data_IF_451646832385
#
_entry.id   IF_451646832385
#
_cell.length_a   1.000
_cell.length_b   1.000
_cell.length_c   1.000
_cell.angle_alpha   90.00
_cell.angle_beta   90.00
_cell.angle_gamma   90.00
#
_symmetry.space_group_name_H-M   'P 1'
#
loop_
_entity.id
_entity.type
_entity.pdbx_description
1 polymer ?
#
# COMPACT_ATOMS: atom_id res chain seq x y z
N UNK A 1 51.68 -43.27 -8.28
CA UNK A 1 50.43 -42.59 -8.86
C UNK A 1 49.50 -42.35 -7.26
N UNK A 2 49.75 -41.00 -7.48
CA UNK A 2 48.84 -40.32 -6.45
C UNK A 2 47.49 -40.05 -7.38
N UNK A 3 46.69 -40.41 -6.26
CA UNK A 3 44.95 -40.03 -6.89
C UNK A 3 44.84 -38.91 -6.38
N UNK A 4 44.24 -37.74 -6.53
CA UNK A 4 43.47 -36.61 -5.95
C UNK A 4 41.33 -36.52 -5.80
N UNK A 5 41.62 -36.88 -4.70
CA UNK A 5 40.01 -37.21 -4.51
C UNK A 5 39.60 -35.65 -4.53
N UNK A 6 39.04 -34.95 -5.45
CA UNK A 6 37.91 -34.01 -5.26
C UNK A 6 36.57 -34.07 -4.80
N UNK A 7 36.97 -33.68 -3.35
CA UNK A 7 35.47 -34.07 -2.52
C UNK A 7 34.47 -32.31 -3.08
N UNK A 8 33.16 -32.24 -4.15
CA UNK A 8 32.42 -31.45 -4.39
C UNK A 8 32.02 -30.57 -3.10
N UNK A 9 32.33 -29.30 -2.81
CA UNK A 9 31.92 -28.66 -1.82
C UNK A 9 30.44 -28.57 -2.35
N UNK A 10 29.78 -28.50 -1.11
CA UNK A 10 28.17 -28.10 -0.99
C UNK A 10 27.68 -26.29 -1.71
N UNK A 11 27.08 -26.86 -2.48
CA UNK A 11 26.84 -25.20 -3.13
C UNK A 11 26.04 -24.80 -1.41
N UNK A 12 25.92 -23.52 -1.09
CA UNK A 12 25.21 -22.95 -0.02
C UNK A 12 23.83 -23.31 -0.58
N UNK A 13 23.06 -24.10 -0.07
CA UNK A 13 21.34 -23.67 0.08
C UNK A 13 21.32 -22.56 -0.21
N UNK A 14 20.93 -21.73 -1.86
CA UNK A 14 20.59 -20.35 -1.72
C UNK A 14 18.95 -20.47 -1.02
N UNK A 15 19.24 -19.73 0.47
CA UNK A 15 17.74 -19.94 1.03
C UNK A 15 17.08 -18.73 -0.08
N UNK A 16 15.87 -19.28 -0.75
CA UNK A 16 15.15 -19.16 -1.88
C UNK A 16 14.91 -17.61 -1.70
N UNK A 17 15.12 -16.75 -2.13
CA UNK A 17 15.40 -14.99 -1.49
C UNK A 17 13.55 -15.12 -1.29
N UNK A 18 13.03 -14.97 0.04
CA UNK A 18 11.78 -14.82 0.99
C UNK A 18 11.40 -13.82 -0.34
N UNK A 19 10.76 -13.93 -1.23
CA UNK A 19 10.20 -13.46 -2.54
C UNK A 19 8.68 -13.10 -1.83
N UNK A 20 9.10 -12.39 -0.24
CA UNK A 20 7.61 -11.94 0.61
C UNK A 20 7.64 -10.50 0.19
N UNK A 21 5.83 -9.83 -0.29
CA UNK A 21 6.36 -8.93 0.09
C UNK A 21 6.17 -8.25 1.13
N UNK A 22 6.77 -6.97 1.63
CA UNK A 22 7.00 -6.37 2.94
C UNK A 22 6.21 -5.60 3.52
N UNK A 23 4.99 -5.56 2.53
CA UNK A 23 3.34 -5.43 3.49
C UNK A 23 2.68 -5.96 2.56
N UNK A 24 1.13 -5.91 2.95
CA UNK A 24 0.45 -6.96 2.45
C UNK A 24 -0.26 -5.82 1.24
N UNK A 25 -0.53 -4.98 1.39
CA UNK A 25 -0.88 -4.11 -0.19
C UNK A 25 0.01 -4.47 -1.11
N UNK A 26 1.15 -4.71 -0.76
CA UNK A 26 2.06 -4.99 -2.19
C UNK A 26 1.44 -6.53 -2.89
N UNK A 27 1.14 -7.27 -2.16
CA UNK A 27 0.26 -8.13 -2.85
C UNK A 27 -0.86 -7.98 -3.79
N UNK A 28 -1.33 -7.92 -2.92
CA UNK A 28 -2.79 -7.04 -3.64
C UNK A 28 -3.09 -5.88 -4.65
N UNK A 29 -1.97 -5.13 -5.01
CA UNK A 29 -1.58 -4.50 -6.00
C UNK A 29 -0.97 -5.10 -7.44
N UNK A 30 -0.07 -5.66 -6.89
CA UNK A 30 0.28 -7.21 -7.83
C UNK A 30 -0.42 -8.11 -8.32
N UNK A 31 -1.36 -8.53 -7.90
CA UNK A 31 -2.73 -9.55 -8.10
C UNK A 31 -3.54 -8.45 -9.09
N UNK A 32 -4.29 -7.47 -8.27
CA UNK A 32 -5.11 -6.46 -8.68
C UNK A 32 -4.61 -6.33 -10.59
N UNK A 33 -3.31 -6.00 -11.12
CA UNK A 33 -2.35 -5.82 -12.11
C UNK A 33 -2.97 -7.32 -12.80
N UNK A 34 -1.76 -7.89 -12.32
CA UNK A 34 -2.56 -9.04 -13.29
C UNK A 34 -3.82 -9.68 -13.34
N UNK A 35 -5.21 -9.72 -12.74
CA UNK A 35 -6.00 -9.66 -12.66
C UNK A 35 -6.92 -8.76 -13.70
N UNK A 36 -6.56 -7.70 -14.29
CA UNK A 36 -7.03 -7.03 -14.93
C UNK A 36 -6.20 -6.90 -16.34
N UNK A 37 -5.42 -7.18 -16.12
CA UNK A 37 -4.58 -7.69 -17.64
C UNK A 37 -5.20 -9.06 -17.94
N UNK A 38 -5.08 -9.99 -17.22
CA UNK A 38 -5.87 -11.37 -17.66
C UNK A 38 -7.23 -11.20 -18.43
N UNK A 39 -7.83 -10.57 -17.38
CA UNK A 39 -9.32 -9.92 -18.36
C UNK A 39 -9.61 -9.28 -19.49
N UNK A 40 -8.30 -8.81 -20.15
CA UNK A 40 -8.04 -8.18 -21.13
C UNK A 40 -7.88 -6.60 -21.19
N UNK A 41 -8.32 -6.09 -20.11
CA UNK A 41 -8.54 -4.76 -19.85
C UNK A 41 -7.23 -3.51 -20.54
N UNK A 42 -5.90 -4.51 -20.47
CA UNK A 42 -4.36 -3.72 -21.15
C UNK A 42 -3.46 -5.36 -21.31
N UNK A 43 -2.83 -4.80 -22.03
CA UNK A 43 -1.67 -6.24 -22.72
C UNK A 43 -0.17 -5.96 -21.26
N UNK A 44 0.36 -6.77 -21.82
CA UNK A 44 1.64 -6.64 -20.72
C UNK A 44 2.50 -5.90 -21.96
N UNK A 45 2.66 -5.73 -23.21
CA UNK A 45 3.51 -4.78 -23.80
C UNK A 45 3.01 -3.04 -23.28
N UNK A 46 1.77 -2.88 -22.91
CA UNK A 46 0.81 -1.60 -22.55
C UNK A 46 1.67 -1.15 -21.12
N UNK A 47 1.30 -2.02 -20.50
CA UNK A 47 2.01 -2.20 -18.93
C UNK A 47 3.16 -1.91 -18.79
N UNK A 48 4.49 -2.82 -19.56
CA UNK A 48 5.42 -2.68 -19.47
C UNK A 48 5.97 -1.14 -20.11
N UNK A 49 5.33 -0.74 -20.81
CA UNK A 49 5.65 0.76 -21.27
C UNK A 49 5.28 1.94 -20.07
N UNK A 50 3.79 1.61 -19.62
CA UNK A 50 3.58 2.81 -18.79
C UNK A 50 4.33 2.27 -17.45
N UNK A 51 5.10 1.30 -17.30
CA UNK A 51 5.68 0.90 -15.83
C UNK A 51 7.25 1.48 -15.56
N UNK A 52 7.65 1.44 -17.32
CA UNK A 52 9.01 2.14 -17.52
C UNK A 52 9.21 3.45 -17.60
N UNK A 53 7.96 4.26 -17.71
CA UNK A 53 7.77 5.34 -17.65
C UNK A 53 7.81 5.56 -16.65
N UNK A 54 7.09 5.59 -15.54
CA UNK A 54 7.01 5.71 -13.89
C UNK A 54 8.06 5.50 -13.83
N UNK A 55 8.68 4.06 -13.79
CA UNK A 55 10.17 4.49 -13.11
C UNK A 55 11.23 5.07 -13.71
N UNK A 56 11.16 5.86 -14.49
CA UNK A 56 12.18 6.86 -15.05
C UNK A 56 11.67 8.43 -14.41
N UNK A 57 10.30 8.34 -14.19
CA UNK A 57 9.96 9.76 -14.15
C UNK A 57 9.82 9.96 -12.42
N UNK A 58 9.66 8.95 -12.20
CA UNK A 58 9.48 8.59 -10.34
C UNK A 58 10.96 7.82 -9.37
N UNK A 59 12.05 8.10 -9.63
CA UNK A 59 13.14 7.51 -9.27
C UNK A 59 13.22 6.86 -7.50
N UNK A 60 14.29 5.87 -7.31
CA UNK A 60 14.24 5.95 -5.90
C UNK A 60 14.80 7.17 -5.01
N UNK A 61 13.83 6.88 -4.30
CA UNK A 61 14.26 8.04 -3.13
C UNK A 61 14.67 7.88 -2.06
N UNK A 62 15.79 8.78 -1.64
CA UNK A 62 16.87 8.96 -0.54
C UNK A 62 16.00 7.92 0.71
N UNK A 63 15.41 8.51 1.01
CA UNK A 63 14.21 7.70 2.38
C UNK A 63 13.63 6.83 2.65
N UNK A 64 13.95 5.90 0.93
CA UNK A 64 13.43 4.32 0.94
C UNK A 64 14.04 2.94 0.50
N UNK A 65 13.26 2.24 0.66
CA UNK A 65 14.55 0.97 0.07
C UNK A 65 14.05 0.38 -1.47
N UNK A 66 15.03 0.05 -1.78
CA UNK A 66 14.27 -0.28 -3.82
C UNK A 66 13.16 -1.26 -3.40
N UNK A 67 12.71 -1.72 -2.73
CA UNK A 67 11.42 -2.68 -2.67
C UNK A 67 10.44 -1.50 -2.77
N UNK A 68 10.27 -0.70 -1.35
CA UNK A 68 9.75 0.57 -1.41
C UNK A 68 9.53 1.10 -2.66
N UNK A 69 10.37 1.60 -3.24
CA UNK A 69 10.37 2.48 -4.80
C UNK A 69 9.84 1.72 -5.55
N UNK A 70 10.41 0.52 -5.89
CA UNK A 70 9.56 -0.41 -7.01
C UNK A 70 8.06 -0.65 -6.76
N UNK A 71 7.53 -1.31 -5.81
CA UNK A 71 5.75 -1.20 -5.34
C UNK A 71 5.31 0.12 -5.47
N UNK A 72 5.33 1.20 -4.91
CA UNK A 72 5.01 2.86 -5.44
C UNK A 72 5.29 2.98 -6.95
N UNK A 73 6.41 2.81 -7.43
CA UNK A 73 6.30 2.65 -8.65
C UNK A 73 4.86 1.67 -9.57
N UNK A 74 4.81 0.31 -9.12
CA UNK A 74 4.03 -0.08 -9.75
C UNK A 74 2.86 0.30 -9.64
N UNK A 75 2.27 0.70 -8.33
CA UNK A 75 0.81 1.23 -7.82
C UNK A 75 0.62 2.89 -8.81
N UNK A 76 1.52 3.41 -9.33
CA UNK A 76 1.87 4.43 -9.42
C UNK A 76 1.19 3.79 -11.44
N UNK A 77 1.62 3.01 -11.71
CA UNK A 77 1.64 2.74 -12.98
C UNK A 77 0.64 2.27 -13.41
N UNK A 78 -0.05 1.26 -12.31
CA UNK A 78 -1.62 0.59 -12.21
C UNK A 78 -2.68 2.08 -12.33
N UNK A 79 -2.54 2.92 -11.94
CA UNK A 79 -3.47 4.08 -11.24
C UNK A 79 -3.44 4.86 -12.68
N UNK A 80 -1.86 4.93 -13.47
CA UNK A 80 -1.99 6.07 -14.14
C UNK A 80 -2.75 5.23 -15.67
N UNK A 81 -2.55 3.86 -15.56
CA UNK A 81 -3.27 3.28 -16.71
C UNK A 81 -4.57 2.90 -16.71
N UNK A 82 -5.25 3.18 -15.36
CA UNK A 82 -6.46 3.01 -15.06
C UNK A 82 -7.17 4.24 -15.85
N UNK A 83 -6.46 5.48 -15.29
CA UNK A 83 -6.84 6.95 -15.54
C UNK A 83 -6.55 6.80 -17.32
N UNK A 84 -5.93 6.39 -18.24
CA UNK A 84 -5.93 6.45 -19.46
C UNK A 84 -7.41 5.79 -19.93
N UNK A 85 -7.82 5.01 -19.03
CA UNK A 85 -8.46 4.11 -19.62
C UNK A 85 -10.01 4.60 -19.32
N UNK A 86 -9.99 5.95 -18.26
CA UNK A 86 -11.17 6.21 -17.59
C UNK A 86 -11.73 5.28 -17.25
N UNK A 87 -11.61 4.42 -15.95
CA UNK A 87 -11.64 3.71 -14.86
C UNK A 87 -11.93 4.06 -13.86
N UNK A 88 -10.60 5.22 -13.81
CA UNK A 88 -10.57 5.54 -12.26
C UNK A 88 -10.47 7.25 -12.54
N UNK A 89 -10.40 8.11 -11.70
CA UNK A 89 -9.73 9.17 -11.58
C UNK A 89 -9.12 9.98 -10.39
N UNK A 90 -8.32 10.43 -10.57
CA UNK A 90 -7.43 11.10 -9.24
C UNK A 90 -8.35 11.76 -8.29
N UNK A 91 -9.42 12.22 -8.35
CA UNK A 91 -10.51 12.29 -7.36
C UNK A 91 -11.10 10.98 -6.98
N UNK A 92 -11.05 10.38 -7.76
CA UNK A 92 -11.59 8.97 -7.11
C UNK A 92 -11.08 7.90 -5.99
N UNK A 93 -9.70 8.35 -6.23
CA UNK A 93 -8.32 7.70 -5.13
C UNK A 93 -8.73 8.60 -4.29
N UNK A 94 -8.68 9.59 -4.12
CA UNK A 94 -8.58 11.17 -3.10
C UNK A 94 -10.04 11.12 -2.24
N UNK A 95 -11.01 10.98 -3.51
CA UNK A 95 -12.48 10.27 -2.02
C UNK A 95 -12.25 9.40 -1.34
N UNK A 96 -11.52 8.41 -1.89
CA UNK A 96 -11.31 7.12 -1.38
C UNK A 96 -10.43 6.53 -0.27
N UNK A 97 -9.58 7.78 -0.41
CA UNK A 97 -8.62 7.90 0.74
C UNK A 97 -9.09 8.69 1.85
N UNK A 98 -9.91 9.54 1.80
CA UNK A 98 -10.43 10.66 2.28
C UNK A 98 -11.76 9.71 3.65
N UNK A 99 -12.14 8.65 3.01
CA UNK A 99 -12.79 8.25 3.53
C UNK A 99 -12.56 6.64 4.29
N UNK A 100 -11.20 6.42 3.81
CA UNK A 100 -10.32 5.81 5.03
C UNK A 100 -10.26 6.62 6.13
N UNK A 101 -9.58 7.16 5.71
CA UNK A 101 -8.87 7.87 7.28
C UNK A 101 -10.04 8.50 8.05
N UNK A 102 -11.48 9.23 7.57
CA UNK A 102 -12.59 9.34 8.11
C UNK A 102 -12.95 7.85 8.78
N UNK A 103 -12.64 7.01 8.54
CA UNK A 103 -13.36 5.52 8.86
C UNK A 103 -12.77 5.44 9.82
N UNK A 104 -11.77 5.62 9.83
CA UNK A 104 -10.13 5.34 11.05
C UNK A 104 -10.83 6.23 12.23
N UNK A 105 -10.87 7.15 12.00
CA UNK A 105 -11.51 8.16 13.08
C UNK A 105 -12.63 8.28 13.32
N UNK A 106 -13.54 8.17 12.73
CA UNK A 106 -15.18 7.55 13.36
C UNK A 106 -14.97 6.24 13.89
N UNK A 107 -14.24 5.22 13.82
CA UNK A 107 -14.02 3.92 14.99
C UNK A 107 -13.50 4.09 16.15
N UNK A 108 -14.64 4.13 17.02
CA UNK A 108 -14.13 3.42 18.27
C UNK A 108 -12.92 2.79 18.92
N UNK A 109 -12.32 2.76 19.61
CA UNK A 109 -11.20 2.08 20.00
C UNK A 109 -11.47 0.45 20.45
N UNK A 110 -10.89 -0.57 19.40
CA UNK A 110 -11.24 -2.12 19.56
C UNK A 110 -12.16 -2.47 18.76
N UNK A 111 -12.73 -1.71 17.84
CA UNK A 111 -13.90 -1.84 16.76
C UNK A 111 -12.59 -1.92 15.91
N UNK A 112 -13.58 -2.92 14.47
CA UNK A 112 -12.86 -2.90 13.08
C UNK A 112 -13.36 -1.47 12.24
N UNK A 113 -11.87 -0.72 11.66
CA UNK A 113 -12.46 0.25 10.60
C UNK A 113 -13.18 -0.59 9.16
N UNK A 114 -14.29 0.32 9.11
CA UNK A 114 -15.18 0.03 8.41
C UNK A 114 -15.65 0.83 7.13
N UNK A 115 -15.70 1.35 6.11
CA UNK A 115 -16.28 2.06 5.17
C UNK A 115 -17.55 2.26 5.75
N UNK A 116 -18.06 1.27 5.70
CA UNK A 116 -19.99 2.11 5.76
C UNK A 116 -20.40 2.73 6.91
N UNK A 117 -19.23 2.52 7.96
CA UNK A 117 -19.44 4.19 9.03
C UNK A 117 -19.94 5.45 8.52
N UNK A 118 -19.00 5.41 7.36
CA UNK A 118 -18.58 6.93 6.12
C UNK A 118 -19.72 7.12 5.26
N UNK A 119 -20.00 5.59 4.50
CA UNK A 119 -21.23 6.23 3.69
C UNK A 119 -21.77 7.12 3.50
N UNK A 120 -22.62 8.00 4.35
CA UNK A 120 -23.36 8.79 4.14
C UNK A 120 -22.52 10.24 4.16
N UNK A 121 -21.24 10.05 3.77
CA UNK A 121 -20.19 11.18 3.77
C UNK A 121 -20.71 11.87 2.25
N UNK A 122 -21.29 12.97 1.63
CA UNK A 122 -21.31 13.06 0.92
C UNK A 122 -19.62 13.98 0.20
N UNK A 123 -19.14 14.62 1.10
CA UNK A 123 -17.96 15.40 0.85
C UNK A 123 -16.76 14.97 1.48
N UNK A 124 -16.08 13.89 1.47
CA UNK A 124 -15.24 13.22 2.30
C UNK A 124 -13.75 13.89 2.65
N UNK A 125 -12.99 14.70 1.38
CA UNK A 125 -11.95 15.45 1.44
C UNK A 125 -12.02 16.88 1.94
N UNK A 126 -13.66 17.38 1.86
CA UNK A 126 -14.04 18.28 2.87
C UNK A 126 -14.44 18.10 4.13
N UNK A 127 -14.69 17.13 4.21
CA UNK A 127 -15.16 17.09 5.83
C UNK A 127 -13.82 16.45 6.61
N UNK A 128 -12.75 15.94 6.14
CA UNK A 128 -11.84 15.55 6.55
C UNK A 128 -10.88 17.11 7.21
N UNK A 129 -10.98 17.76 5.89
CA UNK A 129 -9.77 19.05 5.89
C UNK A 129 -10.64 19.61 7.47
N UNK A 130 -11.77 19.78 7.86
CA UNK A 130 -12.58 20.40 8.91
C UNK A 130 -12.51 19.94 10.19
N UNK A 131 -12.08 18.62 9.82
CA UNK A 131 -11.66 17.58 11.40
C UNK A 131 -9.99 18.20 12.00
N UNK A 132 -9.00 18.43 10.36
CA UNK A 132 -7.44 19.10 11.25
C UNK A 132 -7.89 20.48 11.34
N UNK A 133 -9.01 21.18 11.52
CA UNK A 133 -9.27 22.81 11.82
C UNK A 133 -9.82 22.43 13.48
N UNK A 134 -10.28 21.32 13.90
CA UNK A 134 -10.85 21.50 15.11
C UNK A 134 -9.38 21.20 16.32
N UNK A 135 -8.21 22.05 15.98
CA UNK A 135 -7.48 21.90 17.27
C UNK A 135 -7.73 22.73 18.60
N UNK A 136 -8.38 22.44 19.10
CA UNK A 136 -8.18 23.04 20.74
C UNK A 136 -7.00 23.44 21.35
N UNK A 137 -6.53 24.51 21.63
CA UNK A 137 -5.17 24.46 22.58
C UNK A 137 -5.28 23.49 23.44
N UNK A 138 -4.61 22.52 23.60
CA UNK A 138 -4.39 21.45 24.58
C UNK A 138 -3.87 22.40 25.99
N UNK A 139 -4.57 22.11 27.14
CA UNK A 139 -4.22 22.68 28.36
C UNK A 139 -3.14 21.06 29.12
N UNK A 140 -1.90 21.51 29.11
CA UNK A 140 -1.06 20.52 29.52
C UNK A 140 -1.06 19.65 30.98
N UNK A 141 -1.58 18.96 30.90
CA UNK A 141 -1.93 18.07 31.84
C UNK A 141 -0.58 16.75 31.85
N UNK A 142 0.29 17.06 33.32
CA UNK A 142 1.19 16.20 33.38
C UNK A 142 0.52 14.52 33.72
N UNK A 143 0.84 13.33 32.97
CA UNK A 143 0.31 12.02 33.34
C UNK A 143 2.01 11.43 33.39
N UNK A 144 2.88 10.49 34.43
CA UNK A 144 3.35 9.73 34.52
C UNK A 144 3.16 8.26 34.27
N UNK A 145 4.58 8.35 33.33
CA UNK A 145 4.56 7.28 31.96
C UNK A 145 4.41 5.92 33.06
N UNK A 146 3.59 4.55 33.27
CA UNK A 146 3.97 3.05 33.37
C UNK A 146 3.40 2.18 32.12
N UNK A 147 3.96 1.61 31.82
CA UNK A 147 3.57 0.22 31.00
C UNK A 147 3.18 0.97 29.10
N UNK A 148 4.28 0.90 28.72
CA UNK A 148 4.12 0.84 26.87
C UNK A 148 3.28 -0.53 26.47
N UNK A 149 2.24 -0.80 26.51
CA UNK A 149 2.37 -1.67 25.22
C UNK A 149 2.14 -1.28 23.96
N UNK A 150 2.83 -2.08 23.09
CA UNK A 150 2.70 -1.97 21.43
C UNK A 150 1.57 -1.93 20.87
N UNK A 151 0.97 -1.47 20.51
CA UNK A 151 -0.60 -0.97 19.72
C UNK A 151 0.03 -2.92 18.21
N UNK A 152 -0.85 -3.75 18.30
CA UNK A 152 -0.64 -4.37 16.86
C UNK A 152 -1.81 -3.76 15.84
N UNK A 153 -1.11 -4.24 14.69
CA UNK A 153 -1.53 -3.41 13.58
C UNK A 153 -2.91 -4.30 13.99
N UNK A 154 -4.39 -3.87 13.37
CA UNK A 154 -6.00 -4.19 12.92
C UNK A 154 -5.87 -4.34 11.59
N UNK A 155 -5.62 -5.75 11.13
CA UNK A 155 -6.25 -6.12 9.77
C UNK A 155 -7.60 -5.13 8.93
N UNK A 156 -7.57 -4.51 8.05
CA UNK A 156 -8.74 -3.51 7.21
C UNK A 156 -9.15 -4.96 6.04
N UNK A 157 -10.50 -5.79 6.53
CA UNK A 157 -11.15 -6.49 5.64
C UNK A 157 -11.72 -5.48 4.61
N UNK A 158 -11.31 -5.74 3.53
CA UNK A 158 -12.49 -5.39 2.84
C UNK A 158 -13.59 -6.33 2.47
N UNK A 159 -14.61 -5.36 2.63
CA UNK A 159 -15.82 -5.85 2.83
C UNK A 159 -16.97 -6.44 1.66
N UNK A 160 -17.07 -7.57 1.60
CA UNK A 160 -17.77 -8.63 0.75
C UNK A 160 -19.04 -7.96 0.47
N UNK A 161 -19.22 -7.82 -0.57
CA UNK A 161 -20.55 -6.95 -1.24
C UNK A 161 -21.93 -7.90 -1.57
#
# INVERSE_FOLDING_TARGET
>A
MTTLTTTPSPLPVQDEPEMAFGEPWQAEVFATALQLSRNGLYGWSEWVQVFSASIREQPQRTDETAAQAYYRQWLTALETLLQQKSLLSGEDVETRQALWHLAYLHTPHGQPVSLHRVAHIADPCVTLDRVGETHPAHHHHSHTHEGRIAPTPIVVVPGVV
#
